data_IF_720770445792
#
_entry.id   IF_720770445792
#
_cell.length_a   1.000
_cell.length_b   1.000
_cell.length_c   1.000
_cell.angle_alpha   90.00
_cell.angle_beta   90.00
_cell.angle_gamma   90.00
#
_symmetry.space_group_name_H-M   'P 1'
#
loop_
_entity.id
_entity.type
_entity.pdbx_description
1 polymer ?
#
# COMPACT_ATOMS: atom_id res chain seq x y z
N UNK A 1 1.88 -25.18 1.95
CA UNK A 1 0.83 -24.75 3.10
C UNK A 1 1.57 -25.77 4.29
N UNK A 2 2.20 -25.16 5.47
CA UNK A 2 2.82 -25.67 6.40
C UNK A 2 2.04 -26.13 7.74
N UNK A 3 2.41 -27.03 8.47
CA UNK A 3 1.83 -26.75 9.49
C UNK A 3 2.32 -26.89 11.00
N UNK A 4 2.08 -25.98 12.04
CA UNK A 4 2.70 -25.45 13.08
C UNK A 4 1.82 -25.89 14.39
N UNK A 5 2.57 -27.05 15.20
CA UNK A 5 1.84 -27.49 16.80
C UNK A 5 2.14 -26.44 17.38
N UNK A 6 1.41 -25.51 17.94
CA UNK A 6 1.52 -24.40 18.63
C UNK A 6 2.39 -25.09 20.66
N UNK A 7 1.75 -26.07 20.89
CA UNK A 7 1.62 -27.29 21.64
C UNK A 7 3.02 -27.40 22.54
N UNK A 8 4.05 -27.59 21.26
CA UNK A 8 5.42 -27.86 21.16
C UNK A 8 6.05 -26.80 20.47
N UNK A 9 5.95 -25.58 19.80
CA UNK A 9 6.38 -24.82 19.59
C UNK A 9 6.89 -23.49 20.57
N UNK A 10 8.01 -23.47 20.32
CA UNK A 10 8.83 -22.22 21.08
C UNK A 10 7.40 -21.01 21.38
N UNK A 11 7.45 -20.25 22.26
CA UNK A 11 6.54 -19.27 22.08
C UNK A 11 7.02 -17.85 21.39
N UNK A 12 7.84 -17.95 21.35
CA UNK A 12 8.75 -17.01 20.32
C UNK A 12 8.87 -17.18 19.18
N UNK A 13 8.56 -18.68 18.11
CA UNK A 13 7.91 -18.85 17.01
C UNK A 13 6.63 -18.66 16.78
N UNK A 14 5.48 -19.01 17.91
CA UNK A 14 4.27 -18.76 17.92
C UNK A 14 4.35 -17.08 17.97
N UNK A 15 5.18 -16.20 18.34
CA UNK A 15 4.51 -15.00 18.61
C UNK A 15 5.28 -14.00 16.79
N UNK A 16 6.10 -14.57 16.01
CA UNK A 16 6.74 -14.48 14.90
C UNK A 16 5.93 -14.68 14.18
N UNK A 17 5.04 -15.98 14.15
CA UNK A 17 3.85 -16.60 13.14
C UNK A 17 2.57 -15.22 13.25
N UNK A 18 2.35 -15.15 14.60
CA UNK A 18 1.58 -14.40 14.49
C UNK A 18 1.20 -12.72 14.35
N UNK A 19 2.58 -12.64 14.44
CA UNK A 19 2.88 -10.99 13.80
C UNK A 19 2.44 -11.43 12.52
N UNK A 20 1.54 -10.41 12.15
CA UNK A 20 1.25 -9.82 10.64
C UNK A 20 2.35 -9.46 10.24
N UNK A 21 2.44 -9.56 9.00
CA UNK A 21 3.51 -9.03 7.76
C UNK A 21 3.27 -7.06 8.49
N UNK A 22 3.91 -6.79 8.71
CA UNK A 22 4.16 -5.07 9.34
C UNK A 22 4.76 -4.56 7.88
N UNK A 23 4.19 -5.06 6.79
CA UNK A 23 3.90 -3.89 5.71
C UNK A 23 3.31 -2.23 5.76
N UNK A 24 2.61 -1.97 7.20
CA UNK A 24 1.84 -0.74 7.78
C UNK A 24 3.25 0.09 8.23
N UNK A 25 4.03 -0.07 8.61
CA UNK A 25 5.06 0.23 9.13
C UNK A 25 6.48 0.43 7.95
N UNK A 26 6.17 0.64 6.68
CA UNK A 26 7.60 0.91 5.73
C UNK A 26 7.16 2.31 5.80
N UNK A 27 8.69 3.11 6.26
CA UNK A 27 8.91 4.89 6.30
C UNK A 27 8.95 4.89 4.34
N UNK A 28 9.48 3.63 3.70
CA UNK A 28 9.54 4.16 2.32
C UNK A 28 8.03 4.22 1.98
N UNK A 29 6.86 3.40 1.78
CA UNK A 29 5.54 3.80 1.74
C UNK A 29 5.03 4.89 2.53
N UNK A 30 5.08 5.36 3.77
CA UNK A 30 4.66 6.97 4.06
C UNK A 30 5.34 8.09 3.08
N UNK A 31 6.56 7.43 3.05
CA UNK A 31 7.29 9.04 1.77
C UNK A 31 6.99 9.08 -0.02
N UNK A 32 6.67 7.68 -0.20
CA UNK A 32 5.72 7.59 -1.52
C UNK A 32 4.66 8.40 -1.55
N UNK A 33 3.69 7.92 -0.50
CA UNK A 33 2.43 8.21 -0.56
C UNK A 33 2.29 10.18 0.12
N UNK A 34 3.07 10.59 0.50
CA UNK A 34 3.94 12.02 0.94
C UNK A 34 4.15 12.56 -0.36
N UNK A 35 4.52 11.95 -0.67
CA UNK A 35 4.82 12.72 -2.07
C UNK A 35 3.72 12.85 -3.15
N UNK A 36 2.94 11.49 -3.01
CA UNK A 36 2.00 11.80 -4.31
C UNK A 36 0.97 12.93 -3.94
N UNK A 37 0.70 12.74 -2.54
CA UNK A 37 0.06 13.79 -1.95
C UNK A 37 0.46 15.70 -2.25
N UNK A 38 1.29 15.35 -2.43
CA UNK A 38 2.39 16.56 -2.31
C UNK A 38 2.06 16.87 -4.38
N UNK A 39 2.07 16.30 -5.28
CA UNK A 39 1.80 15.95 -6.37
C UNK A 39 0.51 16.40 -7.01
N UNK A 40 -0.56 16.13 -6.28
CA UNK A 40 -1.87 16.25 -6.53
C UNK A 40 -2.33 17.85 -5.64
N UNK A 41 -1.71 18.15 -4.69
CA UNK A 41 -1.82 19.35 -4.15
C UNK A 41 -1.15 20.95 -5.22
N UNK A 42 -0.25 20.27 -5.88
CA UNK A 42 0.24 21.39 -6.37
C UNK A 42 -0.19 21.09 -7.88
N UNK A 43 -0.60 20.20 -8.70
CA UNK A 43 -1.08 20.37 -9.71
C UNK A 43 -2.67 19.81 -9.88
N UNK A 44 -3.22 19.37 -9.05
CA UNK A 44 -4.66 18.98 -8.69
C UNK A 44 -5.07 17.78 -9.55
N UNK A 45 -6.53 17.85 -10.94
CA UNK A 45 -6.58 17.07 -11.50
C UNK A 45 -5.22 16.20 -12.59
N UNK A 46 -4.73 17.07 -13.00
CA UNK A 46 -3.70 16.81 -13.51
C UNK A 46 -2.56 15.65 -13.31
N UNK A 47 -2.51 15.48 -11.96
CA UNK A 47 -1.21 14.36 -11.36
C UNK A 47 -2.06 13.56 -10.93
N UNK A 48 -3.77 13.28 -10.87
CA UNK A 48 -4.47 12.14 -10.83
C UNK A 48 -5.06 11.88 -12.20
N UNK A 49 -5.06 12.24 -13.24
CA UNK A 49 -4.75 12.06 -14.47
C UNK A 49 -3.72 10.81 -14.85
N UNK A 50 -2.51 11.44 -14.64
CA UNK A 50 -1.20 11.38 -15.04
C UNK A 50 -0.57 9.53 -14.35
N UNK A 51 -1.36 9.38 -12.77
CA UNK A 51 -1.30 8.73 -12.13
C UNK A 51 -2.31 7.71 -12.20
N UNK A 52 -3.74 8.01 -12.90
CA UNK A 52 -4.39 6.82 -13.29
C UNK A 52 -3.99 6.17 -14.56
N UNK A 53 -3.56 7.18 -15.79
CA UNK A 53 -2.70 6.55 -16.76
C UNK A 53 -1.67 5.45 -16.35
N UNK A 54 -0.86 5.77 -14.85
CA UNK A 54 0.62 4.95 -14.72
C UNK A 54 -0.17 3.82 -14.27
N UNK A 55 -1.07 3.81 -12.90
CA UNK A 55 -1.08 2.92 -12.26
C UNK A 55 -2.40 1.65 -13.12
N UNK A 56 -3.34 2.28 -13.31
CA UNK A 56 -4.57 1.21 -14.23
C UNK A 56 -4.47 1.45 -15.65
N UNK A 57 -3.43 2.00 -16.18
CA UNK A 57 -3.23 1.71 -17.78
C UNK A 57 -4.09 2.52 -18.37
N UNK A 58 -4.70 3.86 -17.98
CA UNK A 58 -6.15 3.67 -19.38
C UNK A 58 -6.18 5.53 -18.82
N UNK A 59 -6.51 6.23 -19.72
CA UNK A 59 -6.17 8.18 -19.88
C UNK A 59 -7.89 8.31 -19.60
N UNK A 60 -7.93 8.99 -18.85
CA UNK A 60 -9.63 9.63 -18.35
C UNK A 60 -9.92 10.74 -18.76
N UNK A 61 -10.91 11.00 -19.12
CA UNK A 61 -11.19 12.39 -19.94
C UNK A 61 -11.95 12.85 -18.13
N UNK A 62 -12.62 12.79 -17.90
CA UNK A 62 -13.67 12.88 -16.62
C UNK A 62 -13.34 11.97 -15.77
N UNK A 63 -13.23 12.96 -14.59
CA UNK A 63 -13.50 11.78 -12.88
C UNK A 63 -14.25 11.48 -12.55
N UNK A 64 -15.29 12.64 -12.45
CA UNK A 64 -16.88 12.41 -12.10
C UNK A 64 -17.77 11.61 -12.53
N UNK A 65 -18.43 10.52 -12.49
CA UNK A 65 -19.23 9.28 -12.63
C UNK A 65 -20.71 10.26 -12.77
N UNK A 66 -21.32 10.05 -13.97
CA UNK A 66 -22.95 10.37 -14.26
C UNK A 66 -23.70 9.41 -14.09
#
# INVERSE_FOLDING_TARGET
MRIVRTDIASREEVVRLLRRSLALDDADIESRVRAILQEVVARGDDALREYTARFDGVELEQIEVT
#
